data_IF_470667192719
#
_entry.id   IF_470667192719
#
_cell.length_a   1.000
_cell.length_b   1.000
_cell.length_c   1.000
_cell.angle_alpha   90.00
_cell.angle_beta   90.00
_cell.angle_gamma   90.00
#
_symmetry.space_group_name_H-M   'P 1'
#
loop_
_entity.id
_entity.type
_entity.pdbx_description
1 polymer ?
#
# COMPACT_ATOMS: atom_id res chain seq x y z
N UNK A 1 -5.66 16.60 -19.68
CA UNK A 1 -5.50 16.59 -17.78
C UNK A 1 -3.83 16.41 -17.85
N UNK A 2 -3.46 17.08 -16.23
CA UNK A 2 -2.45 16.72 -16.42
C UNK A 2 -2.31 15.18 -15.29
N UNK A 3 -1.31 14.63 -15.30
CA UNK A 3 -1.69 12.96 -14.24
C UNK A 3 -1.62 13.18 -12.96
N UNK A 4 -2.32 14.49 -12.49
CA UNK A 4 -2.43 14.81 -11.20
C UNK A 4 -1.85 13.32 -9.87
N UNK A 5 -2.63 12.14 -10.64
CA UNK A 5 -2.25 10.84 -9.65
C UNK A 5 -0.96 10.80 -9.18
N UNK A 6 -0.03 10.44 -10.71
CA UNK A 6 1.59 10.49 -10.88
C UNK A 6 2.21 11.08 -10.01
N UNK A 7 1.29 12.24 -10.60
CA UNK A 7 2.72 13.71 -9.43
C UNK A 7 2.03 13.69 -8.09
N UNK A 8 1.69 13.22 -7.84
CA UNK A 8 1.62 13.13 -5.98
C UNK A 8 2.03 11.58 -5.52
N UNK A 9 1.91 10.86 -6.37
CA UNK A 9 3.36 9.32 -6.21
C UNK A 9 4.16 10.34 -6.44
N UNK A 10 4.96 10.70 -7.21
CA UNK A 10 6.28 11.38 -7.24
C UNK A 10 6.37 12.16 -6.03
N UNK A 11 5.41 13.29 -5.72
CA UNK A 11 5.67 13.67 -4.46
C UNK A 11 6.24 12.98 -3.25
N UNK A 12 5.23 12.21 -3.18
CA UNK A 12 5.70 11.06 -1.67
C UNK A 12 7.36 10.83 -2.15
N UNK A 13 7.00 9.93 -3.24
CA UNK A 13 8.83 9.29 -3.57
C UNK A 13 10.27 10.01 -3.44
N UNK A 14 9.77 11.64 -3.63
CA UNK A 14 10.51 12.37 -3.69
C UNK A 14 10.77 13.21 -2.33
N UNK A 15 10.15 12.52 -1.24
CA UNK A 15 10.35 12.80 0.09
C UNK A 15 11.33 11.94 1.28
N UNK A 16 12.18 12.99 0.93
CA UNK A 16 13.09 12.16 1.75
C UNK A 16 12.98 11.63 3.31
N UNK A 17 11.91 11.84 4.18
CA UNK A 17 11.35 11.46 5.36
C UNK A 17 10.68 10.33 5.44
N UNK A 18 9.60 10.25 4.45
CA UNK A 18 8.87 9.17 4.06
C UNK A 18 9.69 7.98 3.50
N UNK A 19 10.99 8.29 2.70
CA UNK A 19 11.73 7.40 1.69
C UNK A 19 12.28 6.51 3.08
N UNK A 20 12.94 7.30 4.26
CA UNK A 20 13.25 7.02 5.59
C UNK A 20 12.41 6.24 6.49
N UNK A 21 11.44 5.70 6.13
CA UNK A 21 10.38 4.62 6.94
C UNK A 21 11.19 3.56 7.16
N UNK A 22 11.16 3.11 7.99
CA UNK A 22 11.91 1.64 8.09
C UNK A 22 11.40 0.18 8.82
N UNK A 23 9.95 0.58 9.12
CA UNK A 23 9.29 -0.18 9.45
C UNK A 23 7.38 -0.62 8.90
N UNK A 24 7.10 -1.76 9.26
CA UNK A 24 5.72 -1.54 8.11
C UNK A 24 4.47 -0.98 8.92
N UNK A 25 4.73 -1.19 10.13
CA UNK A 25 2.91 -0.46 10.87
C UNK A 25 3.37 1.27 10.81
N UNK A 26 4.94 1.89 10.47
CA UNK A 26 5.06 3.35 10.31
C UNK A 26 4.43 3.77 8.95
N UNK A 27 4.50 2.96 8.22
CA UNK A 27 4.29 3.38 6.32
C UNK A 27 2.76 3.46 6.44
N UNK A 28 1.89 2.77 7.44
CA UNK A 28 0.29 3.53 6.86
C UNK A 28 0.32 4.68 7.77
N UNK A 29 0.68 5.03 9.21
CA UNK A 29 0.82 6.01 9.76
C UNK A 29 1.37 7.36 9.16
N UNK A 30 2.37 7.45 8.60
CA UNK A 30 3.31 8.52 8.07
C UNK A 30 2.89 8.69 6.73
N UNK A 31 2.63 7.72 5.68
CA UNK A 31 1.76 8.09 4.34
C UNK A 31 0.62 8.66 4.60
N UNK A 32 -0.56 8.35 5.54
CA UNK A 32 -1.62 8.45 5.92
C UNK A 32 -1.58 9.83 6.52
N UNK A 33 -0.55 9.88 7.18
CA UNK A 33 -0.56 11.65 8.10
C UNK A 33 0.24 12.30 6.67
N UNK A 34 1.05 11.79 6.20
CA UNK A 34 1.55 13.16 4.89
C UNK A 34 0.43 13.29 3.85
N UNK A 35 -0.52 12.54 3.38
CA UNK A 35 -1.60 12.88 2.22
C UNK A 35 -2.38 13.58 3.19
N UNK A 36 -3.22 13.11 4.16
CA UNK A 36 -3.91 14.20 4.96
C UNK A 36 -3.57 15.20 5.79
N UNK A 37 -2.64 15.49 5.93
CA UNK A 37 -2.13 16.90 6.74
C UNK A 37 -2.69 16.65 8.29
N UNK A 38 -2.80 14.98 8.84
CA UNK A 38 -2.92 14.59 10.25
C UNK A 38 -3.51 13.05 10.07
N UNK A 39 -2.63 12.59 11.24
CA UNK A 39 -2.95 11.21 11.66
C UNK A 39 -4.35 10.84 11.33
N UNK A 40 -4.27 9.54 10.71
CA UNK A 40 -5.76 8.49 10.65
C UNK A 40 -5.64 7.53 11.41
N UNK A 41 -7.01 7.31 11.84
CA UNK A 41 -6.89 6.09 12.89
C UNK A 41 -7.83 4.91 12.29
N UNK A 42 -7.45 3.63 12.05
CA UNK A 42 -7.96 2.51 11.84
C UNK A 42 -9.43 2.81 12.63
N UNK A 43 -10.82 2.68 12.16
CA UNK A 43 -11.41 2.76 12.86
C UNK A 43 -12.27 1.68 12.59
N UNK A 44 -13.12 0.74 13.54
CA UNK A 44 -13.65 -0.34 13.40
C UNK A 44 -12.47 -1.61 13.13
N UNK A 45 -12.91 -2.72 12.66
CA UNK A 45 -12.25 -3.85 12.55
C UNK A 45 -11.78 -3.85 11.06
N UNK A 46 -11.93 -2.99 10.71
CA UNK A 46 -12.12 -2.80 8.64
C UNK A 46 -12.78 -3.53 8.22
N UNK A 47 -12.37 -3.46 6.78
CA UNK A 47 -12.84 -4.85 5.70
C UNK A 47 -11.99 -6.22 6.06
N UNK A 48 -12.47 -7.45 6.54
CA UNK A 48 -11.58 -8.43 6.60
C UNK A 48 -12.25 -9.02 6.03
N UNK A 49 -10.90 -10.42 5.26
CA UNK A 49 -11.56 -11.43 3.92
C UNK A 49 -10.24 -12.35 5.26
N UNK A 50 -10.71 -13.77 5.32
CA UNK A 50 -10.21 -14.76 5.46
C UNK A 50 -9.86 -15.91 4.50
N UNK A 51 -8.74 -16.40 4.81
CA UNK A 51 -8.50 -17.59 4.05
C UNK A 51 -9.54 -18.91 3.72
N UNK A 52 -9.93 -19.08 4.81
CA UNK A 52 -11.16 -20.02 4.60
C UNK A 52 -12.65 -19.69 3.55
N UNK A 53 -12.35 -18.07 3.47
CA UNK A 53 -13.79 -18.23 2.76
C UNK A 53 -13.91 -16.99 2.13
N UNK A 54 -12.43 -16.78 1.82
CA UNK A 54 -11.89 -15.65 0.84
C UNK A 54 -13.02 -16.21 -0.87
N UNK A 55 -13.32 -14.99 -1.92
CA UNK A 55 -13.49 -15.48 -3.12
C UNK A 55 -12.84 -14.08 -3.79
N UNK A 56 -12.86 -14.32 -5.62
CA UNK A 56 -12.32 -13.22 -6.30
C UNK A 56 -12.90 -11.72 -6.19
N UNK A 57 -14.31 -12.16 -5.84
CA UNK A 57 -15.64 -11.10 -6.11
C UNK A 57 -15.19 -10.50 -4.95
N UNK A 58 -15.25 -11.15 -3.61
CA UNK A 58 -14.18 -10.58 -2.50
C UNK A 58 -13.17 -9.32 -2.44
N UNK A 59 -12.29 -9.72 -3.25
CA UNK A 59 -10.95 -9.02 -3.23
C UNK A 59 -11.66 -7.54 -4.34
N UNK A 60 -12.31 -8.03 -5.46
CA UNK A 60 -12.53 -7.44 -6.40
C UNK A 60 -13.26 -5.95 -5.60
N UNK A 61 -14.48 -6.51 -4.59
CA UNK A 61 -15.16 -5.54 -3.73
C UNK A 61 -14.13 -4.77 -2.52
N UNK A 62 -13.14 -4.92 -2.60
CA UNK A 62 -12.01 -4.87 -1.49
C UNK A 62 -11.27 -3.69 -1.90
N UNK A 63 -11.24 -3.99 -3.43
CA UNK A 63 -10.05 -2.98 -4.38
C UNK A 63 -11.14 -1.84 -4.88
N UNK A 64 -12.21 -1.93 -5.00
CA UNK A 64 -13.08 -0.82 -5.58
C UNK A 64 -12.18 0.09 -4.94
N UNK A 65 -12.55 1.67 -5.59
CA UNK A 65 -12.45 2.78 -5.56
C UNK A 65 -13.37 3.59 -6.27
N UNK A 66 -14.26 4.43 -5.56
CA UNK A 66 -15.57 4.88 -6.15
C UNK A 66 -15.27 6.55 -5.70
N UNK A 67 -13.86 7.05 -6.31
CA UNK A 67 -13.81 8.32 -6.36
C UNK A 67 -13.25 8.75 -7.57
N UNK A 68 -13.73 10.31 -7.70
CA UNK A 68 -13.57 10.86 -9.07
C UNK A 68 -11.99 10.68 -9.40
N UNK A 69 -11.93 11.14 -10.65
CA UNK A 69 -10.67 11.28 -11.49
C UNK A 69 -9.30 12.30 -10.90
N UNK A 70 -10.01 13.22 -10.28
CA UNK A 70 -8.85 14.12 -9.18
C UNK A 70 -9.26 13.96 -7.92
N UNK A 71 -9.23 12.75 -7.60
CA UNK A 71 -9.61 11.95 -6.28
C UNK A 71 -8.42 10.67 -5.76
N UNK A 72 -8.13 11.26 -4.68
CA UNK A 72 -7.10 9.12 -3.99
C UNK A 72 -7.81 9.47 -2.51
N UNK A 73 -7.26 8.57 -2.47
CA UNK A 73 -6.92 7.75 -0.59
C UNK A 73 -6.11 7.18 -0.31
N UNK A 74 -5.79 6.39 0.86
CA UNK A 74 -5.12 5.88 1.56
C UNK A 74 -5.93 4.62 1.82
N UNK A 75 -5.25 2.94 1.98
CA UNK A 75 -6.04 2.16 2.23
C UNK A 75 -5.05 1.39 3.14
N UNK A 76 -4.73 0.69 4.33
CA UNK A 76 -4.19 0.30 5.20
C UNK A 76 -4.37 -0.99 4.86
N UNK A 77 -3.59 -1.61 5.11
CA UNK A 77 -3.64 -3.21 4.89
C UNK A 77 -2.91 -4.14 5.78
N UNK A 78 -3.05 -4.87 6.66
CA UNK A 78 -3.03 -5.63 7.82
C UNK A 78 -3.36 -7.13 7.49
N UNK A 79 -1.86 -7.90 6.81
CA UNK A 79 -1.54 -9.70 6.53
C UNK A 79 -1.10 -9.79 8.05
N UNK A 80 -2.26 -11.06 8.23
CA UNK A 80 -1.93 -11.88 9.33
C UNK A 80 -1.31 -13.12 9.04
N UNK A 81 -0.44 -13.82 8.81
CA UNK A 81 0.39 -15.00 8.46
C UNK A 81 -0.66 -16.25 9.24
N UNK A 82 0.02 -17.37 8.74
CA UNK A 82 -0.15 -18.80 9.44
C UNK A 82 0.20 -18.51 10.57
N UNK A 83 1.10 -18.26 11.00
CA UNK A 83 2.40 -18.33 12.26
C UNK A 83 1.89 -16.28 12.82
N UNK A 84 1.29 -16.73 14.46
CA UNK A 84 1.16 -15.21 14.71
C UNK A 84 1.40 -13.94 14.79
N UNK A 85 2.98 -14.62 14.93
CA UNK A 85 4.65 -14.00 14.91
C UNK A 85 4.51 -13.35 13.29
N UNK A 86 3.59 -13.77 12.18
CA UNK A 86 3.59 -12.89 10.92
C UNK A 86 2.98 -12.12 10.27
N UNK A 87 3.30 -11.03 10.50
CA UNK A 87 2.28 -9.90 10.61
C UNK A 87 3.21 -8.97 9.46
N UNK A 88 2.72 -8.08 8.46
CA UNK A 88 3.34 -7.25 7.29
C UNK A 88 1.95 -5.91 7.03
N UNK A 89 2.06 -4.84 7.58
CA UNK A 89 1.58 -3.94 7.16
C UNK A 89 1.62 -2.76 6.03
N UNK A 90 1.26 -2.25 4.92
CA UNK A 90 1.69 -1.52 3.71
C UNK A 90 0.30 -0.91 3.62
N UNK A 91 0.54 -0.07 2.62
CA UNK A 91 -0.57 1.50 2.40
C UNK A 91 -0.75 0.89 0.45
N UNK A 92 -1.91 0.93 0.40
CA UNK A 92 -2.37 1.26 -1.33
C UNK A 92 -3.05 2.07 -1.79
N UNK A 93 -2.79 3.53 -2.42
CA UNK A 93 -3.49 4.51 -2.85
C UNK A 93 -3.34 3.95 -4.42
N UNK A 94 -5.38 4.34 -4.56
CA UNK A 94 -5.92 4.19 -5.54
C UNK A 94 -5.62 5.68 -6.11
N UNK A 95 -5.24 5.84 -7.73
CA UNK A 95 -5.72 7.05 -8.25
C UNK A 95 -5.86 6.97 -9.92
N UNK A 96 -6.24 7.63 -10.53
CA UNK A 96 -6.70 7.83 -12.15
C UNK A 96 -5.63 8.03 -13.15
N UNK A 97 -4.90 7.16 -14.36
CA UNK A 97 -3.98 7.39 -14.77
C UNK A 97 -4.82 8.30 -15.97
N UNK A 98 -4.48 8.89 -16.67
CA UNK A 98 -4.20 9.76 -17.40
C UNK A 98 -3.54 9.86 -18.79
N UNK A 99 -3.06 8.95 -19.16
CA UNK A 99 -2.23 8.74 -20.13
C UNK A 99 -2.55 6.84 -20.65
N UNK A 100 -2.38 6.42 -21.49
CA UNK A 100 -2.77 4.79 -21.70
C UNK A 100 -1.78 3.87 -21.15
N UNK A 101 -2.13 2.71 -20.34
CA UNK A 101 -3.75 2.87 -20.49
C UNK A 101 -4.86 3.03 -19.36
N UNK A 102 -5.47 4.03 -19.83
CA UNK A 102 -6.47 5.20 -18.78
C UNK A 102 -6.81 4.51 -17.82
N UNK A 103 -7.42 5.04 -16.68
CA UNK A 103 -7.73 4.61 -15.89
C UNK A 103 -7.69 4.54 -14.11
N UNK A 104 -8.44 3.87 -13.67
CA UNK A 104 -7.91 3.63 -12.05
C UNK A 104 -6.73 2.81 -12.29
N UNK A 105 -5.65 3.15 -11.14
CA UNK A 105 -4.51 2.57 -10.90
C UNK A 105 -4.39 2.74 -9.47
N UNK A 106 -3.08 2.19 -9.10
CA UNK A 106 -3.21 1.15 -7.00
C UNK A 106 -1.37 1.70 -7.20
N UNK A 107 -0.87 2.34 -6.05
CA UNK A 107 0.71 2.30 -6.10
C UNK A 107 0.46 1.52 -4.40
N UNK A 108 1.36 0.85 -4.38
CA UNK A 108 1.30 -0.20 -3.33
C UNK A 108 2.71 0.58 -2.39
N UNK A 109 3.09 1.00 -1.65
CA UNK A 109 4.09 1.61 -0.38
C UNK A 109 4.12 0.46 0.95
N UNK A 110 5.28 -0.40 0.65
CA UNK A 110 5.76 -0.89 2.04
C UNK A 110 7.30 -0.71 2.87
N UNK A 111 7.41 -0.96 3.86
CA UNK A 111 8.57 -1.28 4.49
C UNK A 111 8.54 -2.34 5.45
N UNK A 112 9.67 -3.53 5.50
CA UNK A 112 9.95 -4.36 6.89
C UNK A 112 10.34 -4.58 8.02
N UNK A 113 9.92 -4.85 8.72
CA UNK A 113 10.94 -4.10 10.01
C UNK A 113 12.18 -5.30 10.45
N UNK A 114 13.17 -4.20 10.37
CA UNK A 114 14.38 -4.84 10.41
C UNK A 114 14.91 -5.74 8.74
N UNK A 115 14.62 -5.61 8.05
CA UNK A 115 14.68 -6.03 6.45
C UNK A 115 14.98 -5.32 5.70
N UNK A 116 13.81 -4.28 5.29
CA UNK A 116 14.17 -3.18 4.38
C UNK A 116 13.67 -1.82 4.69
N UNK A 117 13.69 -0.72 4.18
CA UNK A 117 13.19 0.57 4.14
C UNK A 117 12.15 0.60 3.20
N UNK A 118 11.19 1.71 3.24
CA UNK A 118 10.64 2.23 1.81
C UNK A 118 11.27 2.62 0.76
N UNK A 119 12.28 3.29 1.07
CA UNK A 119 13.59 3.32 -0.01
C UNK A 119 14.05 2.39 -0.70
N UNK A 120 14.08 1.07 0.29
CA UNK A 120 14.60 -0.10 -0.34
C UNK A 120 13.72 -0.80 -0.99
N UNK A 121 12.65 -0.19 -0.82
CA UNK A 121 11.77 -1.62 -1.68
C UNK A 121 11.47 -0.65 -3.22
N UNK A 122 11.49 0.76 -2.88
CA UNK A 122 11.12 1.51 -4.48
C UNK A 122 12.41 1.12 -4.94
N UNK A 123 13.69 1.47 -4.76
CA UNK A 123 14.56 1.21 -5.04
C UNK A 123 15.01 -0.51 -5.62
N UNK A 124 14.12 -1.38 -5.67
CA UNK A 124 14.28 -3.04 -5.81
C UNK A 124 15.21 -3.01 -4.88
N UNK A 125 15.90 -2.86 -3.73
CA UNK A 125 16.74 -3.38 -3.65
C UNK A 125 16.78 -4.73 -2.11
N UNK A 126 17.39 -5.61 -2.15
CA UNK A 126 17.56 -6.60 -1.34
C UNK A 126 17.82 -6.10 0.01
N UNK A 127 17.06 -6.63 1.00
CA UNK A 127 16.31 -8.02 0.43
C UNK A 127 14.26 -7.66 0.23
N UNK A 128 14.40 -6.39 0.09
CA UNK A 128 12.85 -6.20 -0.71
C UNK A 128 12.96 -6.79 -1.76
N UNK A 129 11.67 -7.22 -2.41
CA UNK A 129 11.22 -7.76 -3.09
C UNK A 129 11.83 -7.65 -4.91
N UNK A 130 13.03 -8.02 -5.26
CA UNK A 130 13.47 -8.00 -6.68
C UNK A 130 12.87 -8.77 -7.72
N UNK A 131 12.27 -8.35 -8.70
CA UNK A 131 11.65 -9.19 -9.69
C UNK A 131 10.06 -8.88 -10.71
N UNK A 132 9.63 -9.99 -10.69
CA UNK A 132 8.17 -9.51 -11.74
C UNK A 132 7.07 -9.60 -10.33
N UNK A 133 7.97 -10.14 -9.18
CA UNK A 133 7.04 -10.09 -7.98
C UNK A 133 6.97 -9.13 -7.11
N UNK A 134 6.11 -8.00 -6.29
CA UNK A 134 6.17 -7.18 -5.39
C UNK A 134 6.68 -5.70 -6.64
N UNK A 135 7.68 -4.86 -6.35
CA UNK A 135 7.40 -3.49 -6.26
C UNK A 135 7.16 -3.29 -7.81
N UNK A 136 5.88 -2.22 -8.02
CA UNK A 136 5.56 -2.01 -9.45
C UNK A 136 4.95 -0.43 -9.28
N UNK A 137 5.71 0.31 -10.09
CA UNK A 137 5.21 1.94 -10.30
C UNK A 137 3.82 2.05 -10.36
N UNK A 138 3.22 1.22 -11.26
CA UNK A 138 2.04 1.31 -11.59
C UNK A 138 0.93 0.06 -11.03
N UNK A 139 0.33 -0.49 -10.16
CA UNK A 139 -0.48 -1.84 -10.27
C UNK A 139 -2.18 -1.40 -10.78
N UNK A 140 -2.56 -2.66 -11.70
CA UNK A 140 -3.98 -2.81 -11.97
C UNK A 140 -4.53 -3.11 -10.71
N UNK A 141 -5.90 -3.25 -10.73
CA UNK A 141 -6.99 -3.72 -10.15
C UNK A 141 -6.84 -5.40 -10.11
N UNK A 142 -6.40 -5.80 -11.46
CA UNK A 142 -6.41 -7.39 -11.71
C UNK A 142 -5.02 -7.85 -11.18
N UNK A 143 -3.71 -7.65 -11.02
CA UNK A 143 -2.66 -7.26 -10.32
C UNK A 143 -2.56 -7.59 -8.84
N UNK A 144 -3.02 -6.46 -8.29
CA UNK A 144 -3.39 -6.31 -7.03
C UNK A 144 -4.60 -7.26 -6.50
N UNK A 145 -5.61 -7.91 -6.96
CA UNK A 145 -6.27 -8.56 -7.17
C UNK A 145 -5.58 -10.17 -6.88
N UNK A 146 -4.71 -10.34 -7.98
CA UNK A 146 -3.85 -11.41 -8.15
C UNK A 146 -3.09 -11.87 -6.87
N UNK A 147 -2.44 -10.38 -6.08
CA UNK A 147 -1.57 -10.35 -5.30
C UNK A 147 -2.35 -11.03 -4.13
N UNK A 148 -3.23 -10.02 -3.56
CA UNK A 148 -4.10 -10.82 -2.19
C UNK A 148 -4.56 -12.29 -2.79
N UNK A 149 -5.28 -12.47 -3.86
CA UNK A 149 -5.66 -14.19 -4.14
C UNK A 149 -4.24 -14.94 -3.84
N UNK A 150 -3.15 -15.05 -4.22
CA UNK A 150 -2.28 -15.49 -4.37
C UNK A 150 -1.32 -15.81 -2.34
N UNK A 151 -1.49 -14.58 -2.11
CA UNK A 151 -1.28 -14.05 -0.71
C UNK A 151 -2.00 -15.04 0.29
N UNK A 152 -3.09 -15.05 0.30
CA UNK A 152 -4.21 -16.24 0.76
C UNK A 152 -3.72 -17.55 0.12
N UNK A 153 -3.30 -18.12 -0.94
CA UNK A 153 -3.56 -19.21 -1.74
C UNK A 153 -2.50 -20.25 -1.96
N UNK A 154 -1.12 -19.43 -1.94
CA UNK A 154 0.41 -19.48 -1.92
C UNK A 154 0.98 -19.92 -0.98
N UNK A 155 2.00 -21.20 -0.83
CA UNK A 155 2.83 -21.38 0.65
C UNK A 155 3.68 -20.00 0.73
N UNK A 156 4.28 -19.92 -0.21
CA UNK A 156 5.58 -18.84 -0.81
C UNK A 156 5.50 -17.32 -1.51
N UNK A 157 3.61 -17.13 -1.49
CA UNK A 157 3.56 -15.64 -2.23
C UNK A 157 4.18 -14.80 -1.15
N UNK A 158 4.02 -15.15 0.32
CA UNK A 158 4.95 -13.75 1.11
C UNK A 158 6.38 -13.30 1.15
N UNK A 159 6.91 -14.32 0.40
CA UNK A 159 8.55 -14.26 0.12
C UNK A 159 8.37 -13.23 -1.18
N UNK A 160 7.71 -14.22 -1.98
CA UNK A 160 7.08 -13.07 -3.43
C UNK A 160 7.34 -12.05 -3.68
N UNK A 161 6.34 -11.40 -2.92
CA UNK A 161 5.75 -10.19 -2.55
C UNK A 161 6.14 -9.46 -1.85
N UNK A 162 6.91 -9.50 -0.72
CA UNK A 162 7.32 -9.03 0.59
C UNK A 162 8.99 -8.99 0.08
N UNK A 163 9.83 -9.75 -0.53
CA UNK A 163 11.23 -10.36 -0.90
C UNK A 163 11.91 -11.26 0.14
N UNK A 164 13.14 -11.29 0.60
CA UNK A 164 13.67 -12.51 1.45
C UNK A 164 12.87 -11.61 3.01
N UNK A 165 12.16 -11.81 3.77
CA UNK A 165 11.32 -12.34 4.83
C UNK A 165 10.98 -13.35 5.47
N UNK A 166 11.27 -14.38 4.55
CA UNK A 166 10.90 -15.75 5.00
C UNK A 166 9.69 -16.01 4.33
N UNK A 167 9.06 -17.58 3.92
CA UNK A 167 7.95 -18.32 3.21
C UNK A 167 6.94 -18.25 4.66
N UNK A 168 5.58 -17.40 4.16
CA UNK A 168 4.48 -17.57 4.54
C UNK A 168 3.79 -17.32 3.55
N UNK A 169 2.29 -17.44 4.29
CA UNK A 169 0.84 -17.68 3.93
C UNK A 169 0.14 -16.60 4.48
N UNK A 170 -0.65 -15.48 3.98
CA UNK A 170 -1.53 -15.02 4.83
C UNK A 170 -3.12 -15.95 4.97
N UNK A 171 -3.16 -15.37 6.43
CA UNK A 171 -4.35 -16.89 7.08
C UNK A 171 -5.88 -15.32 6.59
N UNK A 172 -5.12 -13.98 7.17
CA UNK A 172 -6.34 -13.07 7.22
C UNK A 172 -5.30 -11.56 6.74
N UNK A 173 -6.91 -10.90 5.46
CA UNK A 173 -6.19 -9.75 5.29
C UNK A 173 -7.63 -8.66 5.58
N UNK A 174 -6.81 -7.68 6.34
CA UNK A 174 -7.79 -6.53 6.67
C UNK A 174 -7.56 -5.26 6.51
N UNK A 175 -8.25 -4.30 5.91
CA UNK A 175 -8.05 -3.41 5.66
C UNK A 175 -8.74 -2.05 5.87
N UNK A 176 -8.49 -1.16 5.99
CA UNK A 176 -9.11 0.24 6.34
C UNK A 176 -8.57 1.28 5.66
N UNK A 177 -9.87 1.47 4.85
CA UNK A 177 -10.05 3.01 3.60
C UNK A 177 -10.07 3.96 4.37
N UNK A 178 -9.67 4.72 4.16
CA UNK A 178 -9.53 6.22 5.00
C UNK A 178 -10.64 7.06 3.74
N UNK A 179 -11.10 8.06 4.52
CA UNK A 179 -11.59 9.33 3.73
C UNK A 179 -11.26 9.82 2.15
N UNK A 180 -11.67 9.49 1.27
CA UNK A 180 -11.35 10.38 -0.03
C UNK A 180 -11.01 11.61 0.16
N UNK A 181 -9.61 12.23 -0.55
CA UNK A 181 -9.48 13.28 -0.40
C UNK A 181 -9.00 13.93 -2.08
N UNK A 182 -9.10 15.07 -2.18
CA UNK A 182 -8.96 15.49 -3.40
C UNK A 182 -6.96 15.53 -3.60
N UNK A 183 -6.60 15.04 -5.35
CA UNK A 183 -5.04 14.97 -5.58
C UNK A 183 -4.64 15.97 -5.10
N UNK A 184 -4.94 17.72 -5.54
CA UNK A 184 -4.30 18.72 -5.28
C UNK A 184 -4.20 18.75 -3.52
N UNK A 185 -5.28 18.35 -2.90
CA UNK A 185 -4.50 18.99 -1.70
C UNK A 185 -4.09 17.95 -0.84
N UNK A 186 -3.76 16.18 -1.28
CA UNK A 186 -2.78 15.28 -0.93
C UNK A 186 -1.29 16.07 -1.04
N UNK A 187 -1.44 16.46 -2.32
CA UNK A 187 -0.23 17.06 -2.91
C UNK A 187 0.62 18.27 -2.02
N UNK A 188 -0.41 19.03 -1.77
CA UNK A 188 -0.22 20.09 -1.05
C UNK A 188 0.63 19.92 0.40
N UNK A 189 -0.53 18.93 1.16
CA UNK A 189 -0.18 18.42 2.60
C UNK A 189 1.44 17.52 2.49
N UNK A 190 1.39 16.54 1.58
CA UNK A 190 2.75 15.95 1.60
C UNK A 190 3.60 17.35 1.40
N UNK A 191 3.17 18.14 0.60
CA UNK A 191 4.79 18.98 0.40
C UNK A 191 5.33 19.69 1.91
N UNK A 192 4.23 19.68 2.70
CA UNK A 192 4.15 20.58 4.25
C UNK A 192 4.81 19.73 5.28
N UNK A 193 5.00 18.08 4.92
CA UNK A 193 4.51 17.26 5.79
C UNK A 193 6.20 16.96 6.79
N UNK A 194 6.09 17.34 7.70
CA UNK A 194 6.86 17.36 8.78
C UNK A 194 6.34 15.95 9.42
N UNK A 195 7.37 14.34 9.54
CA UNK A 195 7.18 13.46 10.49
C UNK A 195 6.79 13.71 11.66
N UNK A 196 6.27 12.80 12.04
CA UNK A 196 5.80 12.68 13.96
C UNK A 196 6.84 12.41 14.76
N UNK A 197 7.86 13.27 15.21
CA UNK A 197 8.44 13.04 16.37
C UNK A 197 8.72 11.56 17.10
N UNK A 198 9.33 10.91 16.86
CA UNK A 198 8.97 9.42 17.48
C UNK A 198 9.70 9.84 19.21
N UNK A 199 8.64 9.71 19.95
CA UNK A 199 8.79 9.86 21.23
C UNK A 199 8.83 8.56 22.22
#
# INVERSE_FOLDING_TARGET
MSNSGRKLIDTILSHKKLMGILNCPAVSVEIGHAIYGKVQNDLSSGEVIKKEVFTQGKINNLLGFIGANSETAVWHFLLEGVRATTIHHFVVIPWYQHEHPWGRVYTVLMAYEGKYSLDQYISRKLPAPTGCYGYKTVWTATELGKMFSDLLTHSNAWEQYFGLVGQSQANKISCWKYKVISVESAIANVNRYISIAST
#
